data_IF_391830758914
#
_entry.id   IF_391830758914
#
_cell.length_a   1.000
_cell.length_b   1.000
_cell.length_c   1.000
_cell.angle_alpha   90.00
_cell.angle_beta   90.00
_cell.angle_gamma   90.00
#
_symmetry.space_group_name_H-M   'P 1'
#
loop_
_entity.id
_entity.type
_entity.pdbx_description
1 polymer ?
#
# COMPACT_ATOMS: atom_id res chain seq x y z
N UNK A 1 -9.10 -1.09 6.57
CA UNK A 1 -8.21 -0.69 6.82
C UNK A 1 -8.39 0.03 8.17
N UNK A 2 -9.81 -0.02 8.91
CA UNK A 2 -10.34 0.14 9.95
C UNK A 2 -9.91 -0.56 11.24
N UNK A 3 -9.14 -1.55 11.16
CA UNK A 3 -8.49 -2.75 12.49
C UNK A 3 -7.58 -2.14 12.32
N UNK A 4 -6.89 -1.12 11.82
CA UNK A 4 -4.95 -0.96 11.99
C UNK A 4 -5.33 0.59 13.02
N UNK A 5 -4.24 0.63 13.60
CA UNK A 5 -3.85 2.25 14.30
C UNK A 5 -3.88 3.02 13.80
N UNK A 6 -4.49 4.10 13.99
CA UNK A 6 -5.08 5.37 13.26
C UNK A 6 -2.93 6.36 12.88
N UNK A 7 -2.28 5.91 13.72
CA UNK A 7 -1.00 6.36 13.82
C UNK A 7 0.04 5.78 12.74
N UNK A 8 -0.32 4.41 12.57
CA UNK A 8 0.36 3.51 11.13
C UNK A 8 0.68 3.84 10.29
N UNK A 9 1.74 4.30 9.95
CA UNK A 9 2.39 4.72 8.53
C UNK A 9 1.41 4.51 7.15
N UNK A 10 1.67 3.03 7.09
CA UNK A 10 0.76 1.75 6.66
C UNK A 10 -0.87 2.27 6.13
N UNK A 11 -1.32 2.15 7.27
CA UNK A 11 -2.87 2.83 7.19
C UNK A 11 -3.31 3.85 6.36
N UNK A 12 -2.12 5.26 7.13
CA UNK A 12 -2.58 6.41 6.62
C UNK A 12 -2.76 6.45 4.97
N UNK A 13 -1.46 5.73 4.39
CA UNK A 13 -0.88 6.27 2.80
C UNK A 13 -2.09 5.26 1.99
N UNK A 14 -2.32 3.47 2.36
CA UNK A 14 -2.83 3.04 1.92
C UNK A 14 -4.40 3.44 1.67
N UNK A 15 -4.91 4.45 2.61
CA UNK A 15 -6.24 4.61 2.83
C UNK A 15 -6.30 5.91 1.50
N UNK A 16 -5.24 6.63 1.62
CA UNK A 16 -5.36 7.48 0.92
C UNK A 16 -4.74 7.15 -0.80
N UNK A 17 -4.21 6.18 -1.12
CA UNK A 17 -4.05 5.90 -2.41
C UNK A 17 -5.14 4.82 -2.65
N UNK A 18 -6.05 3.74 -1.76
CA UNK A 18 -7.65 3.26 -2.32
C UNK A 18 -8.58 4.24 -2.71
N UNK A 19 -8.65 5.50 -1.25
CA UNK A 19 -9.81 6.47 -1.87
C UNK A 19 -9.42 7.06 -3.16
N UNK A 20 -8.32 7.28 -3.39
CA UNK A 20 -7.84 8.11 -4.52
C UNK A 20 -8.43 7.42 -5.64
N UNK A 21 -7.90 5.95 -5.87
CA UNK A 21 -8.08 4.84 -6.81
C UNK A 21 -9.51 4.85 -7.01
N UNK A 22 -10.19 4.88 -5.97
CA UNK A 22 -11.58 4.26 -5.96
C UNK A 22 -12.73 5.50 -6.52
N UNK A 23 -11.93 6.80 -6.34
CA UNK A 23 -12.76 8.36 -6.94
C UNK A 23 -12.33 8.23 -8.57
N UNK A 24 -11.56 7.88 -8.89
CA UNK A 24 -10.83 7.77 -9.95
C UNK A 24 -12.18 6.53 -10.42
N UNK A 25 -12.25 5.41 -10.45
CA UNK A 25 -12.99 4.42 -11.02
C UNK A 25 -14.37 5.03 -10.91
N UNK A 26 -14.39 5.57 -9.88
CA UNK A 26 -16.08 5.95 -9.72
C UNK A 26 -16.60 6.71 -10.81
N UNK A 27 -15.44 7.99 -11.08
CA UNK A 27 -15.46 9.16 -12.02
C UNK A 27 -15.75 9.08 -13.52
N UNK A 28 -15.28 7.72 -13.66
CA UNK A 28 -15.17 7.85 -15.13
C UNK A 28 -15.26 6.48 -15.73
N UNK A 29 -16.05 6.08 -16.48
CA UNK A 29 -16.88 5.00 -16.68
C UNK A 29 -16.10 4.26 -18.29
N UNK A 30 -15.81 4.59 -19.03
CA UNK A 30 -14.64 4.16 -19.98
C UNK A 30 -13.52 3.79 -19.33
N UNK A 31 -12.96 1.97 -19.58
CA UNK A 31 -12.09 1.61 -19.47
C UNK A 31 -10.80 2.34 -19.80
N UNK A 32 -10.83 2.42 -20.70
CA UNK A 32 -9.72 2.87 -21.78
C UNK A 32 -8.85 4.46 -20.65
N UNK A 33 -9.60 5.15 -21.40
CA UNK A 33 -9.93 6.69 -20.28
C UNK A 33 -9.59 6.16 -18.50
N UNK A 34 -10.06 5.50 -17.99
CA UNK A 34 -9.87 4.99 -16.60
C UNK A 34 -8.22 4.56 -16.70
N UNK A 35 -7.70 3.48 -17.59
CA UNK A 35 -6.60 2.98 -17.61
C UNK A 35 -5.81 4.11 -17.28
N UNK A 36 -5.73 4.84 -18.54
CA UNK A 36 -4.66 6.08 -18.78
C UNK A 36 -4.37 7.17 -17.64
N UNK A 37 -5.92 7.34 -16.66
CA UNK A 37 -5.97 8.14 -15.64
C UNK A 37 -5.40 7.28 -14.37
N UNK A 38 -5.55 6.25 -14.22
CA UNK A 38 -4.79 5.16 -13.52
C UNK A 38 -3.42 5.04 -13.44
N UNK A 39 -2.86 5.13 -14.57
CA UNK A 39 -1.17 4.97 -14.72
C UNK A 39 -0.76 3.36 -14.51
N UNK A 40 -1.79 2.49 -14.33
CA UNK A 40 -1.23 1.43 -13.44
C UNK A 40 -1.01 0.02 -14.56
N UNK A 41 -0.80 0.38 -15.99
CA UNK A 41 -1.32 -0.71 -17.06
C UNK A 41 -2.94 -1.03 -17.30
N UNK A 42 -3.44 -2.03 -17.99
CA UNK A 42 -4.33 -2.98 -18.24
C UNK A 42 -5.23 -2.98 -16.61
N UNK A 43 -6.85 -2.83 -17.29
CA UNK A 43 -7.74 -2.48 -15.90
C UNK A 43 -7.45 -3.89 -14.71
N UNK A 44 -6.89 -5.13 -16.18
CA UNK A 44 -7.18 -6.49 -15.16
C UNK A 44 -5.75 -6.27 -14.02
N UNK A 45 -4.38 -5.69 -13.95
CA UNK A 45 -3.43 -5.78 -13.79
C UNK A 45 -3.85 -4.88 -12.56
N UNK A 46 -4.46 -4.05 -12.70
CA UNK A 46 -5.14 -2.80 -11.58
C UNK A 46 -5.77 -3.71 -10.27
N UNK A 47 -6.96 -4.70 -10.99
CA UNK A 47 -7.71 -5.81 -10.18
C UNK A 47 -6.19 -7.00 -9.32
N UNK A 48 -5.58 -7.30 -9.97
CA UNK A 48 -4.55 -8.26 -9.08
C UNK A 48 -3.50 -7.27 -8.49
N UNK A 49 -3.40 -5.78 -8.21
CA UNK A 49 -3.06 -5.40 -7.40
C UNK A 49 -3.63 -4.86 -6.52
N UNK A 50 -4.92 -4.76 -6.43
CA UNK A 50 -5.89 -4.62 -5.34
C UNK A 50 -6.09 -5.80 -4.77
N UNK A 51 -6.04 -6.91 -4.79
CA UNK A 51 -6.52 -8.43 -4.73
C UNK A 51 -4.95 -8.40 -3.49
N UNK A 52 -3.69 -8.47 -4.38
CA UNK A 52 -2.32 -8.49 -3.94
C UNK A 52 -2.07 -7.25 -2.20
N UNK A 53 -2.66 -6.09 -2.72
CA UNK A 53 -2.52 -5.33 -1.26
C UNK A 53 -3.99 -5.69 -0.36
N UNK A 54 -4.76 -6.31 -0.72
CA UNK A 54 -5.74 -6.84 0.16
C UNK A 54 -5.31 -8.34 1.11
N UNK A 55 -4.72 -9.20 0.10
CA UNK A 55 -3.99 -9.75 0.73
C UNK A 55 -3.01 -9.48 1.49
N UNK A 56 -1.77 -8.19 1.31
CA UNK A 56 -0.97 -7.95 2.28
C UNK A 56 -1.37 -7.14 3.82
N UNK A 57 -2.53 -6.21 3.19
CA UNK A 57 -3.19 -5.90 4.39
C UNK A 57 -3.08 -7.01 5.25
N UNK A 58 -4.18 -7.99 5.13
CA UNK A 58 -4.28 -8.93 5.91
C UNK A 58 -3.15 -9.77 6.48
N UNK A 59 -2.23 -9.36 6.18
CA UNK A 59 -0.60 -10.10 6.89
C UNK A 59 -0.47 -9.07 7.51
N UNK A 60 -0.09 -7.64 6.97
CA UNK A 60 0.16 -6.96 7.79
C UNK A 60 -0.29 -6.93 9.49
N UNK A 61 -1.96 -6.89 9.08
CA UNK A 61 -2.34 -7.43 11.09
C UNK A 61 -1.79 -8.25 11.51
N UNK A 62 -1.59 -8.90 11.17
CA UNK A 62 -0.71 -10.31 11.77
C UNK A 62 0.70 -9.79 12.27
N UNK A 63 1.48 -8.87 11.43
CA UNK A 63 2.67 -8.33 11.42
C UNK A 63 2.77 -6.92 12.33
N UNK A 64 2.40 -6.95 12.57
CA UNK A 64 2.08 -5.53 12.97
C UNK A 64 3.26 -4.29 13.15
N UNK A 65 3.77 -4.06 11.74
CA UNK A 65 4.98 -3.45 11.64
C UNK A 65 4.72 -2.06 12.31
N UNK A 66 4.03 -1.48 12.14
CA UNK A 66 3.88 -0.31 13.27
C UNK A 66 4.23 -0.40 14.35
N UNK A 67 5.05 -1.59 15.42
CA UNK A 67 5.41 -1.71 16.57
C UNK A 67 7.02 -0.94 16.14
N UNK A 68 7.67 -0.57 17.77
CA UNK A 68 9.07 -0.18 17.14
C UNK A 68 9.89 -1.35 17.01
N UNK A 69 10.99 -0.92 16.27
CA UNK A 69 12.08 -1.76 15.88
C UNK A 69 12.28 -2.82 16.83
N UNK A 70 12.57 -4.18 16.60
CA UNK A 70 12.65 -5.19 17.61
C UNK A 70 13.98 -5.05 17.97
N UNK A 71 14.69 -4.81 17.26
CA UNK A 71 16.63 -5.00 17.80
C UNK A 71 17.18 -3.72 17.21
N UNK A 72 17.81 -3.00 17.52
CA UNK A 72 18.51 -2.02 17.22
C UNK A 72 20.15 -3.18 16.37
N UNK A 73 20.33 -2.60 15.21
CA UNK A 73 21.77 -3.00 13.90
C UNK A 73 22.86 -3.06 15.02
N UNK A 74 23.91 -3.36 15.26
CA UNK A 74 25.16 -3.38 15.85
C UNK A 74 26.19 -2.13 14.75
N UNK A 75 27.10 -1.61 15.70
CA UNK A 75 27.58 -0.32 15.24
C UNK A 75 27.92 -0.19 13.93
N UNK A 76 28.86 -1.36 13.43
CA UNK A 76 28.96 -1.32 11.98
C UNK A 76 28.25 -2.51 11.33
N UNK A 77 27.56 -2.65 11.15
CA UNK A 77 26.49 -3.09 10.11
C UNK A 77 26.28 -2.56 9.10
N UNK A 78 25.89 -1.40 9.40
CA UNK A 78 26.02 -0.76 8.38
C UNK A 78 26.55 0.50 7.91
N UNK A 79 27.81 0.28 7.85
CA UNK A 79 29.20 1.29 7.92
C UNK A 79 29.81 0.88 6.77
N UNK A 80 29.81 1.57 5.69
CA UNK A 80 30.66 1.74 3.91
C UNK A 80 30.66 3.05 3.41
N UNK A 81 32.22 3.06 3.64
CA UNK A 81 33.14 1.94 3.18
C UNK A 81 33.76 1.95 4.43
N UNK A 82 34.42 0.78 4.90
CA UNK A 82 35.35 0.46 5.96
C UNK A 82 36.42 1.63 5.72
#
# INVERSE_FOLDING_TARGET
MKHFPKHAAYRKYTEQITSEKLDMVKAEPDVKKLENLLQGGEVEEVIIQAENELSLARKMLQWKPWEPLVEEPPANQWKWPI
#
